data_IF_759156248640
#
_entry.id   IF_759156248640
#
_cell.length_a   1.000
_cell.length_b   1.000
_cell.length_c   1.000
_cell.angle_alpha   90.00
_cell.angle_beta   90.00
_cell.angle_gamma   90.00
#
_symmetry.space_group_name_H-M   'P 1'
#
loop_
_entity.id
_entity.type
_entity.pdbx_description
1 polymer ?
#
# COMPACT_ATOMS: atom_id res chain seq x y z
N UNK A 1 2.54 -14.43 -2.95
CA UNK A 1 1.67 -15.54 -2.39
C UNK A 1 0.34 -16.16 -3.01
N UNK A 2 -0.35 -17.02 -3.09
CA UNK A 2 -0.94 -17.26 -3.83
C UNK A 2 -2.58 -17.35 -2.58
N UNK A 3 -3.75 -16.79 -2.91
CA UNK A 3 -4.80 -16.58 -2.31
C UNK A 3 -5.89 -16.93 -3.03
N UNK A 4 -6.26 -18.51 -2.71
CA UNK A 4 -7.72 -18.71 -2.91
C UNK A 4 -9.00 -17.61 -3.38
N UNK A 5 -9.80 -17.64 -4.11
CA UNK A 5 -11.14 -16.69 -4.20
C UNK A 5 -11.95 -16.91 -2.66
N UNK A 6 -12.41 -15.71 -2.65
CA UNK A 6 -13.22 -16.03 -1.52
C UNK A 6 -14.23 -16.66 -1.64
N UNK A 7 -15.03 -17.97 -0.97
CA UNK A 7 -16.30 -18.83 -0.80
C UNK A 7 -17.00 -17.92 -1.28
N UNK A 8 -17.50 -16.39 -0.98
CA UNK A 8 -18.38 -15.99 -1.46
C UNK A 8 -18.66 -15.28 -2.89
N UNK A 9 -17.38 -15.45 -3.44
CA UNK A 9 -17.08 -15.07 -5.35
C UNK A 9 -17.29 -16.26 -6.04
N UNK A 10 -17.90 -17.53 -5.44
CA UNK A 10 -17.91 -18.70 -6.45
C UNK A 10 -19.31 -18.28 -7.44
N UNK A 11 -19.94 -17.20 -7.19
CA UNK A 11 -21.40 -17.14 -8.14
C UNK A 11 -20.71 -16.08 -9.08
N UNK A 12 -19.58 -14.83 -8.48
CA UNK A 12 -19.34 -14.14 -9.40
C UNK A 12 -18.74 -14.78 -10.70
N UNK A 13 -19.31 -13.49 -11.96
CA UNK A 13 -18.37 -13.53 -13.36
C UNK A 13 -16.67 -12.98 -13.02
N UNK A 14 -16.08 -13.08 -13.80
CA UNK A 14 -14.69 -12.61 -13.63
C UNK A 14 -14.94 -11.46 -13.84
N UNK A 15 -15.39 -10.61 -14.56
CA UNK A 15 -15.29 -9.11 -14.42
C UNK A 15 -16.03 -8.36 -13.36
N UNK A 16 -16.69 -8.93 -12.06
CA UNK A 16 -17.40 -8.83 -11.23
C UNK A 16 -16.29 -8.59 -9.83
N UNK A 17 -15.30 -9.92 -10.05
CA UNK A 17 -14.26 -10.05 -9.56
C UNK A 17 -13.02 -9.10 -9.63
N UNK A 18 -12.54 -9.11 -11.06
CA UNK A 18 -11.94 -7.54 -10.99
C UNK A 18 -12.22 -6.56 -10.61
N UNK A 19 -13.21 -6.53 -10.73
CA UNK A 19 -13.88 -4.85 -10.22
C UNK A 19 -13.87 -4.94 -8.54
N UNK A 20 -14.38 -6.41 -8.02
CA UNK A 20 -13.61 -6.15 -6.51
C UNK A 20 -12.66 -5.66 -6.14
N UNK A 21 -11.74 -6.31 -7.01
CA UNK A 21 -10.09 -6.14 -6.27
C UNK A 21 -9.92 -5.11 -6.77
N UNK A 22 -9.80 -4.23 -8.07
CA UNK A 22 -10.09 -2.97 -8.11
C UNK A 22 -9.93 -1.98 -6.93
N UNK A 23 -11.65 -2.23 -7.16
CA UNK A 23 -12.41 -1.36 -5.89
C UNK A 23 -11.37 -1.22 -4.65
N UNK A 24 -11.06 -2.41 -4.14
CA UNK A 24 -10.45 -2.43 -2.68
C UNK A 24 -9.06 -2.13 -2.71
N UNK A 25 -8.22 -2.45 -3.78
CA UNK A 25 -6.84 -1.59 -4.21
C UNK A 25 -7.17 -0.30 -3.66
N UNK A 26 -8.26 0.33 -4.48
CA UNK A 26 -8.78 2.19 -4.55
C UNK A 26 -9.40 2.30 -3.15
N UNK A 27 -9.37 1.37 -2.17
CA UNK A 27 -10.09 1.77 -0.99
C UNK A 27 -8.92 2.31 0.47
N UNK A 28 -8.20 3.27 -0.17
CA UNK A 28 -7.41 4.40 0.66
C UNK A 28 -7.43 4.20 1.92
N UNK A 29 -8.38 4.84 1.81
CA UNK A 29 -9.01 5.20 3.39
C UNK A 29 -9.38 3.71 4.36
N UNK A 30 -9.28 2.57 4.39
CA UNK A 30 -9.27 1.64 4.67
C UNK A 30 -8.24 0.97 5.52
N UNK A 31 -6.80 1.36 4.75
CA UNK A 31 -5.22 1.13 5.35
C UNK A 31 -5.38 1.81 7.21
N UNK A 32 -6.36 2.51 6.86
CA UNK A 32 -6.91 3.41 8.04
C UNK A 32 -6.68 1.88 9.23
N UNK A 33 -5.87 1.99 10.24
CA UNK A 33 -5.55 1.06 11.39
C UNK A 33 -4.96 -0.32 11.08
N UNK A 34 -4.57 -0.46 9.74
CA UNK A 34 -3.32 -1.65 9.81
C UNK A 34 -2.38 -1.89 10.33
N UNK A 35 -2.20 -3.22 11.15
CA UNK A 35 -1.32 -3.66 12.24
C UNK A 35 0.03 -4.40 11.55
N UNK A 36 1.02 -4.40 12.34
CA UNK A 36 2.31 -4.93 11.89
C UNK A 36 2.42 -5.74 13.26
N UNK A 37 3.35 -6.96 13.34
CA UNK A 37 4.28 -7.70 14.53
C UNK A 37 5.13 -6.94 14.51
N UNK A 38 4.99 -6.33 16.17
CA UNK A 38 6.50 -5.54 16.49
C UNK A 38 7.44 -6.83 17.18
N UNK A 39 8.37 -7.34 16.61
CA UNK A 39 9.34 -8.08 17.52
C UNK A 39 10.17 -7.01 18.99
N UNK A 40 10.13 -5.97 18.46
CA UNK A 40 10.53 -4.70 19.47
C UNK A 40 9.80 -4.36 20.54
N UNK A 41 8.26 -4.89 20.39
CA UNK A 41 7.11 -4.93 21.42
C UNK A 41 6.80 -6.16 22.25
N UNK A 42 7.63 -6.89 21.96
CA UNK A 42 7.80 -8.70 22.25
C UNK A 42 6.52 -9.27 21.59
N UNK A 43 6.49 -9.22 20.40
CA UNK A 43 5.72 -9.90 19.33
C UNK A 43 4.39 -9.51 19.61
N UNK A 44 4.35 -8.04 19.53
CA UNK A 44 2.67 -7.34 20.10
C UNK A 44 2.41 -6.40 18.71
N UNK A 45 1.02 -6.44 17.97
CA UNK A 45 0.11 -5.68 16.98
C UNK A 45 0.85 -4.10 17.60
N UNK A 46 1.14 -3.59 16.59
CA UNK A 46 0.89 -2.49 16.68
C UNK A 46 0.26 -1.65 15.35
N UNK A 47 0.07 -0.56 15.16
CA UNK A 47 -0.44 0.69 14.39
C UNK A 47 0.59 1.12 13.62
N UNK A 48 0.35 0.76 12.43
CA UNK A 48 1.25 0.90 10.97
C UNK A 48 1.12 2.28 10.24
N UNK A 49 -0.42 2.56 10.28
CA UNK A 49 -0.91 3.56 9.43
C UNK A 49 -2.27 4.21 10.61
N UNK A 50 -2.04 5.31 11.28
CA UNK A 50 -3.08 5.66 11.98
C UNK A 50 -4.07 6.45 11.22
N UNK A 51 -3.84 6.80 9.65
CA UNK A 51 -4.84 7.65 9.45
C UNK A 51 -4.53 7.43 7.95
N UNK A 52 -5.74 7.60 7.00
CA UNK A 52 -5.56 7.51 5.45
C UNK A 52 -6.69 8.26 4.79
N UNK A 53 -6.03 8.54 3.55
CA UNK A 53 -7.17 9.30 2.77
C UNK A 53 -6.50 9.61 1.76
N UNK A 54 -7.72 9.71 0.38
CA UNK A 54 -6.98 10.37 -0.87
C UNK A 54 -7.22 11.81 -1.01
N UNK A 55 -6.48 12.54 -1.58
CA UNK A 55 -6.48 13.85 -1.65
C UNK A 55 -6.92 14.26 -3.58
N UNK A 56 -7.81 15.55 -3.07
CA UNK A 56 -8.50 15.82 -4.22
C UNK A 56 -7.63 16.25 -5.23
N UNK A 57 -6.26 16.32 -5.14
CA UNK A 57 -5.07 16.99 -6.23
C UNK A 57 -3.54 16.34 -6.12
N UNK A 58 -3.03 15.86 -6.47
CA UNK A 58 -1.59 15.28 -6.90
C UNK A 58 -0.77 16.42 -5.94
N UNK A 59 -0.93 17.50 -5.86
CA UNK A 59 0.29 18.78 -5.60
C UNK A 59 -0.19 18.57 -3.90
N UNK A 60 -1.06 19.20 -3.51
CA UNK A 60 -1.56 19.34 -2.29
C UNK A 60 -3.11 19.77 -2.28
N UNK A 61 -3.82 18.52 -1.52
CA UNK A 61 -5.34 18.33 -1.58
C UNK A 61 -5.98 18.93 -0.12
N UNK A 62 -7.18 18.80 -0.41
CA UNK A 62 -8.30 18.30 0.89
C UNK A 62 -8.45 16.95 0.68
N UNK A 63 -9.09 16.65 1.96
CA UNK A 63 -8.92 15.06 1.94
C UNK A 63 -10.40 14.57 0.90
N UNK A 64 -10.43 13.70 0.44
CA UNK A 64 -11.24 13.20 -0.87
C UNK A 64 -11.87 12.11 -0.21
N UNK A 65 -12.75 11.35 -0.93
CA UNK A 65 -13.58 10.46 -0.47
C UNK A 65 -12.45 9.22 -1.48
N UNK A 66 -12.49 7.98 -1.14
CA UNK A 66 -12.02 6.84 -2.41
C UNK A 66 -12.76 6.91 -3.13
N UNK A 67 -12.57 6.55 -4.45
CA UNK A 67 -12.50 6.65 -5.98
C UNK A 67 -13.21 5.03 -6.30
N UNK A 68 -14.24 5.25 -7.02
CA UNK A 68 -15.05 3.34 -7.32
C UNK A 68 -15.39 3.36 -8.66
N UNK A 69 -15.06 2.43 -8.76
CA UNK A 69 -15.76 2.06 -10.71
C UNK A 69 -16.59 1.20 -10.00
N UNK A 70 -17.50 2.19 -11.49
CA UNK A 70 -18.85 0.79 -11.45
C UNK A 70 -18.78 -0.68 -12.43
N UNK A 71 -17.96 -0.18 -13.10
CA UNK A 71 -17.53 -1.59 -14.07
C UNK A 71 -15.24 -1.84 -14.08
N UNK A 72 -15.08 -3.01 -14.22
CA UNK A 72 -13.86 -3.70 -14.46
C UNK A 72 -13.40 -3.29 -15.93
N UNK A 73 -12.14 -2.18 -16.09
CA UNK A 73 -11.97 -2.01 -17.05
C UNK A 73 -10.67 -2.54 -17.48
N UNK A 74 -10.76 -3.10 -18.81
CA UNK A 74 -9.79 -4.05 -19.19
C UNK A 74 -8.27 -3.72 -19.26
N UNK A 75 -7.72 -2.33 -20.08
CA UNK A 75 -6.91 -1.68 -19.65
C UNK A 75 -7.26 -0.41 -19.09
N UNK A 76 -6.45 0.07 -17.77
CA UNK A 76 -6.55 1.63 -17.42
C UNK A 76 -5.16 2.13 -16.43
N UNK A 77 -4.56 3.33 -16.76
CA UNK A 77 -4.10 3.94 -16.01
C UNK A 77 -4.34 5.05 -14.91
N UNK A 78 -4.27 4.92 -14.15
CA UNK A 78 -4.88 6.18 -13.05
C UNK A 78 -3.72 6.34 -11.82
N UNK A 79 -3.61 7.65 -11.87
CA UNK A 79 -2.83 8.85 -10.80
C UNK A 79 -3.75 9.44 -9.64
N UNK A 80 -3.52 9.11 -8.17
CA UNK A 80 -3.72 9.74 -7.26
C UNK A 80 -3.20 10.15 -6.41
N UNK A 81 -3.23 10.93 -5.40
CA UNK A 81 -2.17 11.35 -4.12
C UNK A 81 -2.91 10.84 -2.99
N UNK A 82 -2.15 10.33 -1.95
CA UNK A 82 -2.85 10.09 -0.66
C UNK A 82 -2.01 10.65 0.50
N UNK A 83 -2.50 10.64 1.60
CA UNK A 83 -2.05 10.99 2.71
C UNK A 83 -1.85 9.72 3.60
N UNK A 84 -0.87 9.94 4.16
CA UNK A 84 -0.83 8.25 4.65
C UNK A 84 0.20 8.30 6.14
N UNK A 85 -0.56 8.92 7.51
CA UNK A 85 0.19 8.80 8.96
C UNK A 85 0.91 7.56 9.19
N UNK A 86 1.96 7.58 8.89
CA UNK A 86 3.29 6.74 8.86
C UNK A 86 2.94 6.62 10.71
N UNK A 87 3.19 5.79 11.64
CA UNK A 87 3.29 5.62 13.23
C UNK A 87 5.13 5.83 13.19
N UNK A 88 6.21 5.39 12.26
CA UNK A 88 7.48 5.54 12.76
C UNK A 88 8.09 6.87 11.87
N UNK A 89 7.25 7.01 10.76
CA UNK A 89 8.11 8.31 9.70
C UNK A 89 7.24 9.05 9.67
N UNK A 90 5.76 9.26 10.26
CA UNK A 90 4.94 10.23 9.87
C UNK A 90 4.24 10.54 9.29
N UNK A 91 3.62 11.87 8.96
CA UNK A 91 2.53 11.55 8.23
C UNK A 91 2.97 12.47 6.58
N UNK A 92 2.62 11.65 5.72
CA UNK A 92 3.92 11.43 4.44
C UNK A 92 2.57 11.88 2.89
N UNK A 93 2.08 12.35 2.49
CA UNK A 93 1.90 12.03 0.59
C UNK A 93 2.58 11.26 0.03
N UNK A 94 1.89 10.50 -1.03
CA UNK A 94 2.58 9.11 -1.67
C UNK A 94 1.55 9.92 -2.92
N UNK A 95 2.05 9.63 -3.92
CA UNK A 95 2.21 9.31 -5.34
C UNK A 95 0.87 7.91 -5.36
N UNK A 96 0.30 7.44 -5.69
CA UNK A 96 0.18 6.19 -6.26
C UNK A 96 -1.08 5.84 -7.57
N UNK A 97 0.01 5.07 -8.27
CA UNK A 97 -0.21 4.47 -10.10
C UNK A 97 -0.70 3.13 -9.64
N UNK A 98 -2.00 3.31 -10.77
CA UNK A 98 -2.83 2.14 -11.02
C UNK A 98 -2.39 1.65 -12.00
N UNK A 99 -2.05 0.55 -12.42
CA UNK A 99 -1.71 -0.18 -13.89
C UNK A 99 -2.77 -1.39 -14.12
N UNK A 100 -3.62 -1.29 -14.78
CA UNK A 100 -4.69 -1.91 -14.96
C UNK A 100 -4.19 -2.73 -16.49
N UNK A 101 -4.06 -4.12 -16.65
CA UNK A 101 -4.13 -4.73 -18.27
C UNK A 101 -4.24 -6.18 -18.17
N UNK A 102 -5.56 -6.25 -18.47
CA UNK A 102 -6.28 -7.82 -18.32
C UNK A 102 -6.26 -8.10 -17.21
N UNK A 103 -5.76 -9.42 -16.74
CA UNK A 103 -5.86 -10.11 -15.71
C UNK A 103 -4.80 -9.72 -14.80
N UNK A 104 -3.88 -8.71 -15.11
CA UNK A 104 -3.20 -7.85 -13.73
C UNK A 104 -3.14 -6.57 -13.30
N UNK A 105 -3.53 -6.35 -12.20
CA UNK A 105 -3.48 -4.64 -11.47
C UNK A 105 -2.27 -4.98 -10.55
N UNK A 106 -1.60 -3.62 -11.29
CA UNK A 106 -0.22 -2.99 -10.66
C UNK A 106 -0.81 -2.20 -9.84
N UNK A 107 0.07 -1.71 -8.61
CA UNK A 107 -0.14 -0.61 -7.70
C UNK A 107 1.24 -0.64 -7.18
N UNK A 108 1.43 1.20 -7.16
CA UNK A 108 2.41 1.52 -6.91
C UNK A 108 2.25 2.65 -6.09
N UNK A 109 3.14 3.12 -5.17
CA UNK A 109 3.49 3.63 -4.25
C UNK A 109 4.86 4.61 -3.94
N UNK A 110 5.28 5.47 -4.54
CA UNK A 110 5.40 6.57 -4.45
C UNK A 110 5.92 7.75 -3.49
N UNK A 111 6.86 7.62 -2.68
CA UNK A 111 6.95 8.40 -1.65
C UNK A 111 7.37 10.33 -2.50
N UNK A 112 6.06 10.93 -2.11
CA UNK A 112 6.24 12.36 -3.19
C UNK A 112 7.41 13.33 -2.14
N UNK A 113 7.48 13.12 -0.46
CA UNK A 113 8.18 13.99 0.66
C UNK A 113 9.05 13.23 1.42
N UNK A 114 10.24 13.78 1.87
CA UNK A 114 10.74 13.04 2.73
C UNK A 114 10.49 11.97 3.97
N UNK A 115 10.86 11.14 3.66
CA UNK A 115 10.22 10.27 5.13
C UNK A 115 11.28 10.72 5.87
N UNK A 116 10.82 10.75 7.03
CA UNK A 116 11.53 11.06 8.76
C UNK A 116 11.50 10.19 9.76
N UNK A 117 12.19 10.08 10.25
CA UNK A 117 12.42 9.68 11.52
C UNK A 117 12.92 10.37 12.44
N UNK A 118 12.31 11.04 13.21
CA UNK A 118 12.38 12.12 14.18
C UNK A 118 12.68 13.17 13.37
N UNK A 119 13.90 13.83 13.82
CA UNK A 119 14.60 15.20 12.84
C UNK A 119 15.42 14.57 11.51
N UNK A 120 15.46 13.07 11.60
CA UNK A 120 16.70 12.85 10.48
C UNK A 120 15.55 12.37 9.18
N UNK A 121 16.29 12.81 7.94
CA UNK A 121 16.06 12.19 7.05
C UNK A 121 15.98 10.41 6.97
N UNK A 122 15.21 9.68 6.04
CA UNK A 122 15.06 8.73 6.31
C UNK A 122 15.33 7.57 5.26
N UNK A 123 14.67 8.63 4.07
CA UNK A 123 14.38 8.72 2.43
C UNK A 123 14.25 10.00 1.99
N UNK A 124 14.69 10.37 0.82
CA UNK A 124 13.96 11.23 0.16
C UNK A 124 13.50 11.04 -0.57
N UNK A 125 12.47 12.47 -1.16
CA UNK A 125 11.48 12.17 -2.21
C UNK A 125 11.42 11.52 -3.48
N UNK A 126 11.09 10.80 -3.48
CA UNK A 126 10.92 9.95 -5.12
C UNK A 126 11.67 8.62 -4.62
N UNK A 127 12.43 8.50 -3.57
CA UNK A 127 13.28 7.23 -3.13
C UNK A 127 12.95 5.80 -2.60
N UNK A 128 11.34 6.13 -2.55
CA UNK A 128 10.84 4.36 -1.76
C UNK A 128 10.06 4.37 -2.93
N UNK A 129 9.34 3.31 -3.32
CA UNK A 129 8.42 2.94 -4.19
C UNK A 129 8.27 1.98 -3.09
N UNK A 130 6.85 1.30 -3.69
CA UNK A 130 6.54 -0.02 -2.38
C UNK A 130 5.12 -0.10 -3.68
N UNK A 131 5.14 -1.49 -4.19
CA UNK A 131 4.45 -1.83 -5.10
C UNK A 131 3.72 -3.34 -4.82
N UNK A 132 1.75 -3.16 -4.95
CA UNK A 132 1.33 -4.43 -4.66
C UNK A 132 0.93 -4.78 -6.00
N UNK A 133 1.03 -6.37 -6.71
CA UNK A 133 0.93 -6.53 -7.81
C UNK A 133 0.00 -7.48 -7.77
N UNK A 134 -1.32 -7.74 -8.91
CA UNK A 134 -2.20 -8.91 -8.29
C UNK A 134 -2.76 -9.50 -9.47
N UNK A 135 -2.08 -10.83 -9.90
CA UNK A 135 -3.01 -11.34 -11.45
C UNK A 135 -3.76 -11.94 -10.61
N UNK A 136 -4.42 -12.12 -11.73
CA UNK A 136 -6.04 -13.07 -11.39
C UNK A 136 -5.73 -14.39 -11.95
N UNK A 137 -6.01 -15.43 -11.80
CA UNK A 137 -5.95 -16.98 -12.25
C UNK A 137 -7.62 -17.41 -12.15
N UNK A 138 -7.55 -18.77 -12.55
CA UNK A 138 -8.71 -19.56 -12.73
C UNK A 138 -8.93 -20.21 -10.97
N UNK A 139 -7.93 -20.16 -9.92
CA UNK A 139 -8.10 -20.22 -9.15
C UNK A 139 -8.50 -19.29 -7.73
N UNK A 140 -7.95 -18.91 -8.40
CA UNK A 140 -7.38 -17.32 -7.17
C UNK A 140 -6.46 -15.88 -7.37
N UNK A 141 -5.32 -15.77 -6.73
CA UNK A 141 -4.93 -14.53 -7.25
C UNK A 141 -3.42 -14.61 -6.94
N UNK A 142 -2.28 -14.34 -7.63
CA UNK A 142 -1.04 -14.36 -7.70
C UNK A 142 -0.89 -13.02 -6.89
N UNK A 143 -0.48 -12.71 -5.70
CA UNK A 143 -0.10 -11.53 -5.25
C UNK A 143 1.45 -11.51 -4.65
N UNK A 144 2.06 -9.94 -5.66
CA UNK A 144 3.73 -10.06 -5.21
C UNK A 144 3.43 -8.63 -4.47
N UNK A 145 4.35 -8.36 -3.90
CA UNK A 145 4.66 -7.12 -2.75
C UNK A 145 6.22 -7.06 -3.19
N UNK A 146 6.60 -5.75 -3.18
CA UNK A 146 7.70 -5.15 -3.28
C UNK A 146 8.17 -4.05 -2.81
N UNK A 147 9.37 -3.93 -1.95
CA UNK A 147 9.53 -2.37 -2.14
C UNK A 147 11.10 -2.02 -1.85
N UNK A 148 11.49 -1.01 -2.87
CA UNK A 148 12.76 -0.89 -2.71
C UNK A 148 13.08 0.87 -2.65
N UNK A 149 14.39 0.94 -2.36
CA UNK A 149 14.74 1.88 -1.46
C UNK A 149 15.69 2.26 -2.03
N UNK A 150 16.38 3.52 -2.96
CA UNK A 150 16.58 4.53 -3.63
C UNK A 150 18.17 4.98 -2.64
N UNK A 151 18.89 4.03 -2.12
CA UNK A 151 19.50 5.01 -1.31
C UNK A 151 20.69 3.66 -0.77
N UNK A 152 21.95 4.19 -0.72
CA UNK A 152 23.04 3.47 -0.23
C UNK A 152 23.25 3.01 1.17
N UNK A 153 22.94 3.61 2.02
CA UNK A 153 22.41 3.43 3.49
C UNK A 153 20.83 2.55 3.98
N UNK A 154 21.78 1.58 4.74
CA UNK A 154 20.91 0.63 4.83
C UNK A 154 19.86 0.91 6.01
N UNK A 155 20.84 1.95 7.14
CA UNK A 155 19.71 2.16 8.45
C UNK A 155 19.62 3.59 8.46
N UNK A 156 19.10 4.30 9.86
CA UNK A 156 19.20 5.42 10.20
C UNK A 156 19.55 5.64 11.32
N UNK A 157 20.59 6.15 11.85
CA UNK A 157 21.05 5.93 13.64
C UNK A 157 20.82 7.29 13.98
N UNK A 158 19.94 7.05 15.35
CA UNK A 158 20.24 8.38 16.28
C UNK A 158 20.57 8.29 17.52
N UNK A 159 20.70 9.08 18.42
CA UNK A 159 21.77 8.64 19.67
C UNK A 159 20.83 7.68 20.04
N UNK A 160 19.70 7.56 20.17
CA UNK A 160 18.90 6.72 20.79
C UNK A 160 18.17 5.28 20.71
N UNK A 161 17.84 5.68 19.32
CA UNK A 161 17.45 4.41 18.56
C UNK A 161 18.38 4.10 17.04
N UNK A 162 18.77 2.73 16.18
CA UNK A 162 18.37 2.53 15.14
C UNK A 162 18.08 2.20 14.53
N UNK A 163 16.87 2.41 13.25
CA UNK A 163 15.63 1.95 12.43
C UNK A 163 16.61 1.23 11.32
N UNK A 164 16.39 -0.18 10.92
CA UNK A 164 16.83 -0.45 9.70
C UNK A 164 15.86 -0.19 8.40
N UNK A 165 15.96 0.28 7.62
CA UNK A 165 15.14 0.50 6.44
C UNK A 165 14.61 -0.83 5.30
N UNK A 166 15.57 -1.58 5.56
CA UNK A 166 14.61 -2.62 4.47
C UNK A 166 14.20 -3.51 5.49
N UNK A 167 14.23 -3.76 6.59
CA UNK A 167 13.32 -4.35 7.21
C UNK A 167 11.59 -3.42 7.88
N UNK A 168 11.59 -2.06 8.02
CA UNK A 168 10.86 -0.99 7.90
C UNK A 168 10.16 -1.16 6.88
N UNK A 169 10.55 -0.82 5.78
CA UNK A 169 9.85 -0.78 3.94
C UNK A 169 9.34 -2.31 4.33
N UNK A 170 9.36 -3.60 4.64
CA UNK A 170 8.91 -4.75 4.16
C UNK A 170 8.07 -5.02 5.29
N UNK A 171 7.89 -4.32 6.47
CA UNK A 171 6.76 -4.54 7.29
C UNK A 171 5.53 -3.86 6.91
N UNK A 172 5.73 -2.65 6.22
CA UNK A 172 4.24 -1.91 5.62
C UNK A 172 4.47 -2.44 4.17
N UNK A 173 4.90 -3.03 3.27
CA UNK A 173 4.38 -3.88 2.14
C UNK A 173 3.88 -4.98 2.51
N UNK A 174 4.31 -5.74 3.13
CA UNK A 174 3.81 -6.81 3.61
C UNK A 174 2.45 -6.48 4.39
N UNK A 175 2.46 -5.74 5.50
CA UNK A 175 0.97 -4.90 6.01
C UNK A 175 -0.25 -4.33 5.12
N UNK A 176 0.75 -4.13 4.04
CA UNK A 176 -0.73 -3.42 2.90
C UNK A 176 -0.86 -5.00 2.01
N UNK A 177 -0.08 -5.62 1.20
CA UNK A 177 -0.49 -7.03 0.93
C UNK A 177 -1.66 -8.11 2.11
N UNK A 178 -1.21 -8.17 3.46
CA UNK A 178 -2.05 -8.50 4.32
C UNK A 178 -3.22 -7.87 4.25
N UNK A 179 -3.42 -6.24 4.10
CA UNK A 179 -4.87 -5.54 4.36
C UNK A 179 -5.52 -5.79 2.73
N UNK A 180 -4.81 -5.82 1.47
CA UNK A 180 -5.53 -6.45 0.50
C UNK A 180 -6.09 -7.66 0.61
N UNK A 181 -5.38 -8.93 1.68
CA UNK A 181 -5.62 -10.00 1.20
C UNK A 181 -7.18 -10.01 2.49
N UNK A 182 -7.04 -9.52 3.74
CA UNK A 182 -8.02 -8.93 4.13
C UNK A 182 -9.39 -8.74 4.36
N UNK A 183 -9.17 -8.00 2.89
CA UNK A 183 -10.33 -7.00 2.36
C UNK A 183 -10.96 -7.65 2.01
N UNK A 184 -10.85 -8.27 0.96
CA UNK A 184 -11.21 -9.34 -0.13
C UNK A 184 -11.86 -10.54 0.50
N UNK A 185 -11.69 -10.88 1.91
CA UNK A 185 -12.15 -12.06 2.31
C UNK A 185 -13.03 -12.02 3.38
#
# INVERSE_FOLDING_TARGET
SFIEYPEGWSNMTHDEKKLEIINTLLSISTIKGITYISHQAGEKPKVLFSDSYTLTALEKGKKAYDVKFEYAPEEYEYEIAAYLKDNIFGGNVYIIDYTIDGDEIFVSFTNKEKLKFMFYTAVEAKELNMCVDVLMTKEGLAVFALATVFREEISIETPFVSVHLPSAFMKRIVSLKDWFVKEIN
#
